data_IF_207798562116
#
_entry.id   IF_207798562116
#
_cell.length_a   1.000
_cell.length_b   1.000
_cell.length_c   1.000
_cell.angle_alpha   90.00
_cell.angle_beta   90.00
_cell.angle_gamma   90.00
#
_symmetry.space_group_name_H-M   'P 1'
#
loop_
_entity.id
_entity.type
_entity.pdbx_description
1 polymer ?
#
# COMPACT_ATOMS: atom_id res chain seq x y z
N UNK A 1 0.70 18.18 11.67
CA UNK A 1 1.89 17.83 11.09
C UNK A 1 2.03 18.09 9.42
N UNK A 2 3.04 18.79 9.10
CA UNK A 2 3.63 19.23 7.53
C UNK A 2 4.78 18.39 7.19
N UNK A 3 4.16 17.47 6.16
CA UNK A 3 5.41 16.71 5.24
C UNK A 3 5.91 17.54 3.63
N UNK A 4 6.63 17.84 3.69
CA UNK A 4 7.24 18.46 2.61
C UNK A 4 8.45 17.23 2.14
N UNK A 5 8.02 17.87 0.40
CA UNK A 5 8.84 16.71 -0.28
C UNK A 5 9.64 17.90 -1.45
N UNK A 6 10.87 17.79 -1.24
CA UNK A 6 11.72 18.40 -2.25
C UNK A 6 12.63 17.88 -3.46
N UNK A 7 12.68 18.66 -4.01
CA UNK A 7 13.37 18.21 -5.64
C UNK A 7 14.12 19.48 -5.80
N UNK A 8 15.30 19.23 -7.05
CA UNK A 8 16.28 19.78 -7.42
C UNK A 8 15.89 20.97 -8.33
N UNK A 9 16.69 22.10 -8.44
CA UNK A 9 16.55 23.44 -8.81
C UNK A 9 16.86 23.73 -9.76
N UNK A 10 15.95 24.75 -10.32
CA UNK A 10 16.22 26.43 -10.53
C UNK A 10 14.60 27.09 -10.80
N UNK A 11 13.76 26.93 -10.28
CA UNK A 11 12.53 28.11 -10.56
C UNK A 11 11.76 26.87 -9.78
N UNK A 12 11.99 27.47 -8.04
CA UNK A 12 11.15 27.07 -6.93
C UNK A 12 9.45 26.99 -7.12
N UNK A 13 8.31 26.47 -7.29
CA UNK A 13 7.51 25.75 -7.27
C UNK A 13 7.13 25.64 -5.53
N UNK A 14 6.15 26.14 -4.95
CA UNK A 14 5.73 26.09 -3.50
C UNK A 14 4.04 25.58 -3.70
N UNK A 15 3.76 24.46 -3.57
CA UNK A 15 2.49 24.03 -3.23
C UNK A 15 1.86 23.71 -1.54
N UNK A 16 1.49 24.70 -1.07
CA UNK A 16 1.47 24.53 0.47
C UNK A 16 -0.23 23.63 1.06
N UNK A 17 -1.05 23.79 -0.52
CA UNK A 17 -2.18 22.39 -0.34
C UNK A 17 -2.44 21.93 -1.48
N UNK A 18 -1.83 20.42 -1.36
CA UNK A 18 -1.36 19.75 -2.36
C UNK A 18 -2.64 18.66 -3.34
N UNK A 19 -3.07 18.37 -1.94
CA UNK A 19 -3.95 17.48 -3.06
C UNK A 19 -3.88 16.38 -3.82
N UNK A 20 -4.29 16.26 -4.78
CA UNK A 20 -3.26 15.45 -5.54
C UNK A 20 -1.92 15.75 -6.41
N UNK A 21 -1.40 16.56 -5.67
CA UNK A 21 0.07 16.97 -6.44
C UNK A 21 0.09 17.15 -7.87
N UNK A 22 -1.10 17.87 -8.29
CA UNK A 22 -0.83 18.36 -10.22
C UNK A 22 0.24 19.54 -10.19
N UNK A 23 0.03 20.44 -9.23
CA UNK A 23 1.46 21.56 -9.46
C UNK A 23 2.87 20.78 -8.98
N UNK A 24 2.74 19.90 -8.46
CA UNK A 24 4.13 19.26 -8.28
C UNK A 24 4.51 18.47 -9.61
N UNK A 25 3.72 17.46 -9.90
CA UNK A 25 3.79 16.23 -11.21
C UNK A 25 4.03 17.80 -11.95
N UNK A 26 3.36 18.67 -12.27
CA UNK A 26 3.57 19.81 -13.51
C UNK A 26 5.00 20.24 -13.45
N UNK A 27 5.46 20.97 -12.09
CA UNK A 27 7.02 21.13 -11.97
C UNK A 27 7.54 20.52 -12.25
N UNK A 28 7.49 19.18 -11.69
CA UNK A 28 8.84 18.20 -11.92
C UNK A 28 9.00 17.70 -13.67
N UNK A 29 7.74 17.59 -14.17
CA UNK A 29 7.81 17.34 -15.57
C UNK A 29 8.22 18.44 -16.57
N UNK A 30 8.50 19.95 -16.15
CA UNK A 30 9.11 20.72 -16.34
C UNK A 30 10.97 21.02 -15.91
N UNK A 31 10.92 20.60 -15.02
CA UNK A 31 12.45 20.42 -14.70
C UNK A 31 12.51 21.56 -13.05
N UNK A 32 11.31 21.79 -12.69
CA UNK A 32 10.88 23.30 -11.89
C UNK A 32 11.52 22.21 -10.80
N UNK A 33 12.33 23.29 -9.28
CA UNK A 33 12.03 22.44 -7.90
C UNK A 33 10.62 22.72 -7.95
N UNK A 34 10.76 22.21 -6.87
CA UNK A 34 9.22 22.05 -5.89
C UNK A 34 9.21 22.14 -4.38
N UNK A 35 8.71 22.46 -3.89
CA UNK A 35 8.40 22.19 -2.61
C UNK A 35 6.94 22.08 -2.08
N UNK A 36 6.60 20.24 -1.53
CA UNK A 36 4.72 20.58 -1.71
C UNK A 36 4.58 20.74 -0.38
N UNK A 37 3.92 21.04 0.35
CA UNK A 37 3.73 20.52 1.92
C UNK A 37 2.07 20.25 1.83
N UNK A 38 1.05 18.99 2.78
CA UNK A 38 0.18 18.45 2.96
C UNK A 38 0.40 18.09 4.55
N UNK A 39 -1.05 18.22 4.94
CA UNK A 39 -1.38 17.76 6.33
C UNK A 39 -1.80 16.33 6.51
N UNK A 40 -1.79 16.07 5.94
CA UNK A 40 -2.65 13.96 5.62
C UNK A 40 -1.23 13.49 5.11
N UNK A 41 -1.13 11.81 5.55
CA UNK A 41 -0.22 11.45 4.94
C UNK A 41 -0.98 10.54 3.44
N UNK A 42 -1.88 10.33 3.76
CA UNK A 42 -2.76 9.59 3.02
C UNK A 42 -2.41 10.59 1.17
N UNK A 43 -3.01 12.05 1.16
CA UNK A 43 -1.70 13.02 0.33
C UNK A 43 -0.32 12.85 -0.33
N UNK A 44 -0.10 12.41 0.91
CA UNK A 44 1.61 12.26 0.58
C UNK A 44 1.90 11.51 -0.35
N UNK A 45 1.58 10.25 0.14
CA UNK A 45 1.62 9.07 -0.62
C UNK A 45 1.08 8.96 -2.07
N UNK A 46 0.14 9.79 -2.08
CA UNK A 46 -0.95 9.50 -3.39
C UNK A 46 0.37 10.52 -4.78
N UNK A 47 1.06 11.12 -4.38
CA UNK A 47 1.97 12.62 -4.68
C UNK A 47 3.53 11.18 -4.77
N UNK A 48 3.80 11.24 -4.30
CA UNK A 48 5.03 10.21 -4.64
C UNK A 48 4.80 8.87 -4.99
N UNK A 49 3.80 8.18 -5.02
CA UNK A 49 3.35 7.19 -6.21
C UNK A 49 3.02 7.84 -7.87
N UNK A 50 2.65 8.43 -7.46
CA UNK A 50 2.04 8.99 -8.60
C UNK A 50 3.37 9.91 -9.22
N UNK A 51 4.38 10.70 -8.80
CA UNK A 51 5.82 10.99 -9.34
C UNK A 51 6.49 9.80 -9.89
N UNK A 52 6.79 8.58 -9.08
CA UNK A 52 7.01 7.21 -9.51
C UNK A 52 6.34 6.57 -10.62
N UNK A 53 5.06 6.32 -10.76
CA UNK A 53 4.38 6.13 -12.13
C UNK A 53 4.82 6.77 -13.35
N UNK A 54 4.70 8.08 -12.92
CA UNK A 54 4.99 9.38 -14.07
C UNK A 54 6.68 9.25 -14.43
N UNK A 55 7.62 9.13 -14.00
CA UNK A 55 9.06 9.77 -14.11
C UNK A 55 9.67 8.62 -14.03
N UNK A 56 9.58 7.46 -13.19
CA UNK A 56 9.82 6.41 -12.84
C UNK A 56 10.81 5.78 -11.59
N UNK A 57 10.53 4.92 -11.09
CA UNK A 57 11.26 4.66 -9.66
C UNK A 57 12.43 5.11 -8.75
N UNK A 58 13.23 5.66 -10.14
CA UNK A 58 14.40 6.62 -9.43
C UNK A 58 14.57 8.19 -9.17
N UNK A 59 13.06 8.16 -9.50
CA UNK A 59 12.96 9.73 -9.09
C UNK A 59 13.30 9.94 -7.65
N UNK A 60 14.37 10.89 -7.44
CA UNK A 60 14.95 11.09 -6.20
C UNK A 60 14.16 12.58 -5.37
N UNK A 61 13.26 12.65 -4.04
CA UNK A 61 12.89 13.26 -3.64
C UNK A 61 13.08 13.52 -2.24
N UNK A 62 13.47 14.77 -1.39
CA UNK A 62 13.09 14.18 -0.11
C UNK A 62 11.98 14.62 0.80
N UNK A 63 11.60 13.74 1.74
CA UNK A 63 10.27 13.61 2.55
C UNK A 63 10.93 14.17 4.21
N UNK A 64 10.45 15.03 4.13
CA UNK A 64 10.19 15.32 6.03
C UNK A 64 8.57 15.52 6.62
N UNK A 65 9.11 15.28 7.98
CA UNK A 65 7.38 15.10 9.08
C UNK A 65 7.07 13.96 8.92
N UNK A 66 7.81 12.77 8.30
CA UNK A 66 7.23 11.35 9.02
C UNK A 66 7.42 10.98 10.09
N UNK A 67 7.11 9.85 10.45
CA UNK A 67 7.90 8.75 11.92
C UNK A 67 9.06 7.83 10.85
N UNK A 68 10.22 8.52 11.32
CA UNK A 68 11.48 7.43 10.73
C UNK A 68 11.33 6.77 11.56
N UNK A 69 11.13 6.38 13.16
CA UNK A 69 11.66 5.56 14.08
C UNK A 69 10.47 5.41 14.70
N UNK A 70 10.21 4.14 15.53
CA UNK A 70 9.48 3.71 16.84
C UNK A 70 9.00 4.68 17.68
N UNK A 71 9.77 5.44 17.99
CA UNK A 71 9.80 6.68 18.96
C UNK A 71 8.98 7.79 18.12
N UNK A 72 9.08 8.38 17.26
CA UNK A 72 7.92 8.90 16.38
C UNK A 72 7.17 8.68 16.04
N UNK A 73 6.89 7.12 16.02
CA UNK A 73 5.44 6.21 15.41
C UNK A 73 4.85 6.52 16.92
N UNK A 74 5.28 5.99 17.94
CA UNK A 74 4.63 6.34 19.15
C UNK A 74 4.29 7.21 19.58
N UNK A 75 4.56 8.78 19.11
CA UNK A 75 4.13 10.03 19.06
C UNK A 75 3.38 10.44 18.73
N UNK A 76 3.08 10.03 17.21
CA UNK A 76 2.12 10.08 16.46
C UNK A 76 0.73 9.52 17.03
N UNK A 77 1.01 8.31 17.35
CA UNK A 77 -0.25 7.63 17.43
C UNK A 77 -0.49 7.97 19.22
N UNK A 78 0.11 8.44 19.98
CA UNK A 78 -0.45 8.91 21.09
C UNK A 78 -1.40 10.28 20.60
N UNK A 79 -0.51 11.38 19.70
CA UNK A 79 -0.82 12.89 19.59
C UNK A 79 -2.78 12.42 18.47
N UNK A 80 -1.96 11.72 17.50
CA UNK A 80 -3.19 11.50 16.71
C UNK A 80 -3.30 10.32 15.91
N UNK A 81 -4.28 9.43 16.71
CA UNK A 81 -4.48 7.75 16.36
C UNK A 81 -5.15 7.78 14.65
N UNK A 82 -6.11 8.96 14.26
CA UNK A 82 -6.18 8.98 12.84
C UNK A 82 -5.19 9.24 11.96
N UNK A 83 -4.23 10.17 12.35
CA UNK A 83 -3.05 10.30 11.22
C UNK A 83 -2.29 9.39 11.06
N UNK A 84 -1.72 8.48 12.78
CA UNK A 84 -0.82 7.46 12.81
C UNK A 84 -1.62 6.48 12.02
N UNK A 85 -2.86 6.06 11.66
CA UNK A 85 -3.51 4.80 11.03
C UNK A 85 -3.63 4.86 9.61
N UNK A 86 -3.84 6.46 9.23
CA UNK A 86 -3.10 6.88 7.48
C UNK A 86 -1.73 6.32 7.12
N UNK A 87 -0.91 7.07 8.17
CA UNK A 87 0.73 6.35 8.26
C UNK A 87 1.23 5.64 7.86
N UNK A 88 0.71 4.81 9.17
CA UNK A 88 1.03 2.81 8.96
C UNK A 88 0.16 2.58 7.78
N UNK A 89 -1.29 2.72 7.29
CA UNK A 89 -0.86 2.14 6.03
C UNK A 89 -0.38 2.60 5.31
N UNK A 90 0.09 3.86 4.90
CA UNK A 90 0.94 3.94 3.73
C UNK A 90 2.22 3.14 3.88
N UNK A 91 2.98 2.70 5.04
CA UNK A 91 3.93 1.93 4.77
C UNK A 91 4.13 0.96 4.59
N UNK A 92 2.52 0.18 3.59
CA UNK A 92 1.92 -1.26 3.15
C UNK A 92 1.52 -1.22 2.39
N UNK A 93 1.65 0.00 1.57
CA UNK A 93 0.86 0.72 -0.20
C UNK A 93 -0.80 0.40 0.21
N UNK A 94 -1.39 0.54 1.45
CA UNK A 94 -3.13 0.44 1.46
C UNK A 94 -4.25 1.41 1.63
N UNK A 95 -4.99 1.68 1.20
CA UNK A 95 -5.56 2.56 0.86
C UNK A 95 -6.14 2.43 2.08
N UNK A 96 -6.60 3.56 2.80
CA UNK A 96 -8.02 3.58 3.97
C UNK A 96 -9.28 3.74 3.49
N UNK A 97 -10.09 2.82 3.89
CA UNK A 97 -11.32 2.99 3.76
C UNK A 97 -11.68 4.29 3.76
N UNK A 98 -12.91 4.79 2.57
CA UNK A 98 -13.42 5.84 2.67
C UNK A 98 -14.16 6.21 3.79
N UNK A 99 -14.36 7.30 4.23
CA UNK A 99 -15.84 7.96 5.24
C UNK A 99 -16.78 7.63 4.70
N UNK A 100 -17.75 6.55 5.23
CA UNK A 100 -18.94 6.37 4.80
C UNK A 100 -19.11 4.61 3.97
N UNK A 101 -18.15 4.15 3.79
CA UNK A 101 -17.63 2.95 3.40
C UNK A 101 -18.06 1.64 4.41
N UNK A 102 -18.12 2.20 5.68
CA UNK A 102 -17.87 1.90 7.33
C UNK A 102 -18.63 2.00 8.07
N UNK A 103 -19.83 2.89 8.09
CA UNK A 103 -20.67 3.48 8.81
C UNK A 103 -21.70 2.48 9.65
N UNK A 104 -21.32 1.48 10.72
CA UNK A 104 -22.08 0.87 11.35
C UNK A 104 -21.47 -0.95 11.38
N UNK A 105 -20.71 -1.02 10.34
CA UNK A 105 -20.67 -2.40 10.71
C UNK A 105 -18.90 -2.49 10.65
N UNK A 106 -18.14 -2.10 10.20
CA UNK A 106 -16.71 -2.32 9.77
C UNK A 106 -16.01 -2.52 11.26
N UNK A 107 -16.38 -2.49 12.70
CA UNK A 107 -15.82 -3.36 13.64
C UNK A 107 -14.19 -3.81 13.36
N UNK A 108 -13.59 -2.25 12.85
CA UNK A 108 -12.08 -2.23 13.40
C UNK A 108 -11.41 -2.36 11.69
N UNK A 109 -12.18 -2.43 10.68
CA UNK A 109 -10.99 -2.24 9.24
C UNK A 109 -10.56 -0.77 9.34
N UNK A 110 -9.16 -0.83 9.36
CA UNK A 110 -8.85 0.39 8.62
C UNK A 110 -8.44 0.53 7.19
N UNK A 111 -8.21 -0.79 6.27
CA UNK A 111 -7.70 -0.96 5.00
C UNK A 111 -7.81 -2.28 4.76
N UNK A 112 -8.19 -2.26 3.42
CA UNK A 112 -8.31 -3.84 2.28
C UNK A 112 -7.03 -3.57 1.52
N UNK A 113 -6.62 -4.83 1.64
CA UNK A 113 -5.51 -5.10 0.27
C UNK A 113 -6.42 -5.81 -0.88
N UNK A 114 -6.33 -5.84 -2.09
CA UNK A 114 -7.01 -6.43 -3.12
C UNK A 114 -5.99 -7.27 -4.07
N UNK A 115 -6.24 -8.33 -4.12
CA UNK A 115 -5.68 -8.89 -5.68
C UNK A 115 -6.13 -9.88 -6.20
N UNK A 116 -5.54 -10.42 -7.29
CA UNK A 116 -6.20 -11.02 -7.90
C UNK A 116 -6.43 -12.73 -7.98
N UNK A 117 -7.04 -13.40 -7.75
CA UNK A 117 -7.16 -15.03 -7.56
C UNK A 117 -8.03 -15.57 -9.17
N UNK A 118 -7.45 -16.86 -9.10
CA UNK A 118 -7.99 -17.67 -10.33
C UNK A 118 -9.43 -18.67 -9.23
N UNK A 119 -10.24 -19.07 -10.19
CA UNK A 119 -11.18 -19.90 -9.67
C UNK A 119 -10.79 -20.66 -8.93
N UNK A 120 -11.80 -21.84 -8.72
CA UNK A 120 -11.18 -23.24 -8.13
C UNK A 120 -11.48 -24.58 -9.31
N UNK A 121 -11.26 -23.91 -10.59
CA UNK A 121 -11.19 -25.22 -11.38
C UNK A 121 -10.26 -24.38 -12.54
N UNK A 122 -9.74 -23.13 -12.36
CA UNK A 122 -9.01 -22.94 -13.53
C UNK A 122 -6.93 -23.50 -13.03
N UNK A 123 -6.57 -24.20 -14.29
CA UNK A 123 -5.34 -24.76 -14.16
C UNK A 123 -4.72 -23.67 -13.98
N UNK A 124 -3.15 -24.00 -13.17
CA UNK A 124 -2.02 -22.88 -12.72
C UNK A 124 -1.58 -22.44 -14.13
N UNK A 125 -1.62 -21.34 -14.14
CA UNK A 125 -1.18 -20.46 -15.29
C UNK A 125 -0.07 -19.32 -14.21
N UNK A 126 1.55 -19.53 -14.70
CA UNK A 126 1.79 -18.96 -14.46
C UNK A 126 2.21 -17.21 -15.33
N UNK A 127 1.79 -15.60 -14.36
CA UNK A 127 2.02 -14.31 -14.97
C UNK A 127 2.92 -14.61 -15.65
N UNK A 128 3.46 -14.52 -17.09
CA UNK A 128 4.03 -14.46 -18.05
C UNK A 128 4.53 -12.73 -18.03
N UNK A 129 5.87 -12.45 -17.59
CA UNK A 129 6.41 -11.21 -18.18
C UNK A 129 6.31 -11.22 -20.01
N UNK A 130 5.56 -10.27 -20.71
CA UNK A 130 5.61 -10.45 -21.95
C UNK A 130 7.05 -9.89 -22.23
N UNK A 131 8.01 -10.44 -22.66
CA UNK A 131 9.38 -10.03 -23.35
C UNK A 131 9.27 -11.26 -24.65
N UNK A 132 9.52 -10.38 -25.96
CA UNK A 132 9.79 -11.05 -27.14
C UNK A 132 9.14 -12.01 -28.26
N UNK A 133 8.62 -11.71 -29.22
CA UNK A 133 8.32 -12.39 -30.38
C UNK A 133 9.15 -13.76 -30.29
N UNK A 134 7.85 -14.94 -30.74
CA UNK A 134 8.32 -15.66 -31.47
C UNK A 134 8.50 -17.05 -30.92
N UNK A 135 7.21 -17.95 -30.32
CA UNK A 135 7.21 -19.46 -30.71
C UNK A 135 5.70 -19.99 -30.54
N UNK A 136 5.02 -20.26 -31.37
CA UNK A 136 3.80 -20.69 -31.86
C UNK A 136 3.77 -22.34 -31.23
N UNK A 137 3.41 -22.39 -29.98
CA UNK A 137 3.29 -23.33 -29.00
C UNK A 137 1.70 -23.09 -28.78
N UNK A 138 0.97 -24.23 -28.73
CA UNK A 138 -1.01 -24.17 -28.63
C UNK A 138 -0.42 -24.01 -27.06
N UNK A 139 -0.44 -22.95 -25.95
CA UNK A 139 -1.52 -22.74 -24.89
C UNK A 139 -2.68 -21.90 -25.57
N UNK A 140 -3.77 -22.95 -24.56
CA UNK A 140 -4.59 -22.33 -24.76
C UNK A 140 -5.34 -20.87 -24.04
N UNK A 141 -5.86 -20.10 -24.86
CA UNK A 141 -5.93 -18.49 -23.66
C UNK A 141 -6.24 -18.75 -23.03
N UNK A 142 -5.46 -18.16 -21.64
CA UNK A 142 -6.12 -17.38 -20.39
C UNK A 142 -7.52 -17.01 -20.59
N UNK A 143 -8.69 -17.92 -20.29
CA UNK A 143 -9.99 -17.02 -20.22
C UNK A 143 -10.01 -16.23 -18.96
N UNK A 144 -10.03 -14.50 -19.26
CA UNK A 144 -10.08 -13.82 -18.12
C UNK A 144 -11.29 -13.67 -17.30
N UNK A 145 -12.67 -14.73 -17.97
CA UNK A 145 -13.65 -15.04 -16.77
C UNK A 145 -13.29 -15.57 -16.07
N UNK A 146 -11.67 -16.17 -15.83
CA UNK A 146 -11.93 -17.15 -14.30
C UNK A 146 -10.73 -16.15 -13.24
N UNK A 147 -10.99 -15.20 -13.45
CA UNK A 147 -10.21 -14.38 -12.14
C UNK A 147 -10.93 -13.87 -11.82
N UNK A 148 -10.71 -13.74 -10.24
CA UNK A 148 -11.59 -12.77 -9.76
C UNK A 148 -10.90 -12.24 -8.21
N UNK A 149 -11.46 -11.43 -8.00
CA UNK A 149 -10.55 -10.02 -6.71
C UNK A 149 -11.02 -10.32 -5.80
N UNK A 150 -9.79 -11.04 -4.65
CA UNK A 150 -9.83 -11.42 -3.16
C UNK A 150 -9.56 -10.17 -2.30
N UNK A 151 -9.79 -10.15 -1.00
CA UNK A 151 -9.28 -8.98 -0.26
C UNK A 151 -8.96 -9.36 0.99
N UNK A 152 -7.78 -8.84 1.41
CA UNK A 152 -7.27 -9.08 3.19
C UNK A 152 -7.70 -7.73 3.75
N UNK A 153 -8.22 -8.04 5.30
CA UNK A 153 -8.58 -6.81 5.88
C UNK A 153 -7.05 -6.73 6.18
N UNK A 154 -7.06 -5.25 6.96
CA UNK A 154 -5.72 -4.68 7.60
C UNK A 154 -6.65 -3.99 8.74
N UNK A 155 -5.69 -4.42 10.01
CA UNK A 155 -6.09 -3.64 11.19
C UNK A 155 -4.77 -2.95 11.98
N UNK A 156 -5.05 -1.64 12.55
CA UNK A 156 -3.60 -0.58 13.05
C UNK A 156 -4.20 -0.43 14.21
N UNK A 157 -3.30 -1.14 14.92
CA UNK A 157 -3.31 -0.57 16.51
C UNK A 157 -1.98 0.06 17.18
N UNK A 158 -2.22 1.19 17.75
CA UNK A 158 -1.32 2.37 18.23
C UNK A 158 -0.69 1.87 19.88
N UNK A 159 -1.28 0.33 20.54
CA UNK A 159 -1.21 0.00 21.62
C UNK A 159 -1.65 -0.80 22.29
N UNK A 160 -1.49 -1.37 23.41
CA UNK A 160 -2.40 -2.23 24.21
C UNK A 160 -3.12 -3.39 23.29
N UNK A 161 -2.49 -3.82 22.35
CA UNK A 161 -2.68 -5.07 21.43
C UNK A 161 -2.46 -6.48 22.61
N UNK A 162 -4.12 -7.51 22.15
CA UNK A 162 -3.31 -8.98 22.81
C UNK A 162 -3.94 -10.00 21.84
N UNK A 163 -4.56 -11.29 22.80
CA UNK A 163 -4.90 -11.75 21.89
C UNK A 163 -6.63 -12.02 21.14
N UNK A 164 -7.43 -11.51 21.87
CA UNK A 164 -8.85 -10.67 21.63
C UNK A 164 -8.55 -9.80 20.43
N UNK A 165 -7.56 -8.99 20.18
CA UNK A 165 -7.52 -8.39 18.75
C UNK A 165 -7.98 -9.10 17.84
N UNK A 166 -6.64 -10.17 17.70
CA UNK A 166 -6.57 -11.38 16.42
C UNK A 166 -7.94 -12.39 16.32
N UNK A 167 -8.81 -12.79 17.41
CA UNK A 167 -9.82 -12.96 17.09
C UNK A 167 -10.39 -11.78 16.55
N UNK A 168 -10.72 -11.10 17.17
CA UNK A 168 -11.78 -9.99 16.51
C UNK A 168 -11.13 -9.86 15.28
N UNK A 169 -10.08 -10.05 14.69
CA UNK A 169 -9.70 -9.70 13.31
C UNK A 169 -10.21 -11.06 12.47
N UNK A 170 -9.91 -12.18 13.02
CA UNK A 170 -10.20 -13.23 12.18
C UNK A 170 -11.87 -13.31 11.94
N UNK A 171 -12.91 -12.86 12.92
CA UNK A 171 -13.95 -12.62 13.22
C UNK A 171 -14.61 -11.89 12.45
N UNK A 172 -13.70 -10.50 12.04
CA UNK A 172 -13.99 -9.76 10.96
C UNK A 172 -13.74 -10.30 9.79
N UNK A 173 -12.69 -10.36 9.59
CA UNK A 173 -11.88 -11.26 7.81
C UNK A 173 -13.14 -12.25 7.18
N UNK A 174 -13.95 -13.02 8.15
CA UNK A 174 -14.87 -13.74 8.00
C UNK A 174 -16.37 -13.29 7.63
N UNK A 175 -16.46 -12.50 8.83
CA UNK A 175 -17.94 -11.71 8.33
C UNK A 175 -17.92 -10.64 6.89
N UNK A 176 -16.49 -10.29 6.49
CA UNK A 176 -16.38 -9.45 5.35
C UNK A 176 -16.37 -10.45 4.12
N UNK A 177 -16.17 -11.92 4.59
CA UNK A 177 -16.00 -12.74 3.43
C UNK A 177 -14.01 -12.24 2.92
N UNK A 178 -13.26 -12.22 3.43
CA UNK A 178 -12.18 -12.10 3.24
C UNK A 178 -11.27 -13.38 3.78
N UNK A 179 -10.14 -13.32 2.66
CA UNK A 179 -9.57 -14.47 2.73
C UNK A 179 -8.59 -14.72 3.86
N UNK A 180 -8.15 -13.31 4.49
CA UNK A 180 -7.64 -13.19 5.55
C UNK A 180 -7.63 -11.84 6.26
N UNK A 181 -6.50 -11.53 7.21
CA UNK A 181 -6.45 -10.45 7.74
C UNK A 181 -4.69 -10.16 8.27
N UNK A 182 -4.55 -8.63 8.15
CA UNK A 182 -3.58 -8.89 8.53
C UNK A 182 -3.76 -7.19 10.10
N UNK A 183 -2.98 -7.68 11.25
CA UNK A 183 -2.28 -6.74 12.40
C UNK A 183 -1.36 -6.00 11.54
N UNK A 184 -1.12 -4.57 12.06
CA UNK A 184 -0.13 -3.77 12.06
C UNK A 184 -0.29 -3.33 13.32
N UNK A 185 0.60 -3.65 14.19
CA UNK A 185 1.30 -3.13 15.71
C UNK A 185 2.40 -2.30 16.12
N UNK A 186 2.32 -1.28 17.19
CA UNK A 186 3.21 -0.57 17.60
C UNK A 186 3.77 -1.30 18.20
N UNK A 187 3.13 -2.49 19.32
CA UNK A 187 4.01 -2.86 20.10
C UNK A 187 4.34 -4.68 19.56
N UNK A 188 5.23 -5.25 20.18
CA UNK A 188 5.67 -6.52 19.86
C UNK A 188 4.79 -7.81 19.92
N UNK A 189 4.48 -8.03 19.15
CA UNK A 189 3.38 -9.52 19.23
C UNK A 189 3.78 -10.47 20.54
N UNK A 190 2.83 -10.74 21.57
CA UNK A 190 2.95 -12.03 22.62
C UNK A 190 2.83 -13.03 21.97
N UNK A 191 3.37 -14.15 22.59
CA UNK A 191 3.18 -15.62 22.29
C UNK A 191 1.72 -15.83 22.09
N UNK A 192 0.78 -15.56 23.17
CA UNK A 192 -0.72 -15.83 22.79
C UNK A 192 -1.59 -15.47 21.36
N UNK A 193 -0.83 -13.84 21.29
CA UNK A 193 -1.05 -13.23 19.67
C UNK A 193 -0.58 -13.99 18.63
N UNK A 194 0.86 -14.50 18.73
CA UNK A 194 0.96 -15.91 17.46
C UNK A 194 0.72 -16.98 17.59
N UNK A 195 0.29 -17.67 18.51
CA UNK A 195 -0.73 -18.87 18.84
C UNK A 195 -1.62 -18.70 18.02
N UNK A 196 -2.45 -17.38 18.58
CA UNK A 196 -4.09 -16.91 17.74
C UNK A 196 -3.51 -17.15 16.83
N UNK A 197 -3.00 -16.15 15.70
CA UNK A 197 -2.90 -15.97 14.76
C UNK A 197 -2.62 -17.47 13.66
N UNK A 198 -1.65 -18.34 14.14
CA UNK A 198 -1.06 -19.68 13.43
C UNK A 198 -2.44 -20.51 13.43
N UNK A 199 -3.18 -20.18 14.22
CA UNK A 199 -4.47 -21.07 15.00
C UNK A 199 -5.32 -21.14 14.21
N UNK A 200 -5.38 -19.59 13.17
CA UNK A 200 -6.31 -19.34 11.87
C UNK A 200 -5.85 -20.27 10.39
N UNK A 201 -4.98 -20.70 10.42
CA UNK A 201 -4.29 -21.74 9.15
C UNK A 201 -4.02 -20.72 8.19
N UNK A 202 -4.00 -21.28 7.28
CA UNK A 202 -3.27 -20.35 5.80
C UNK A 202 -4.48 -20.96 4.05
N UNK A 203 -3.97 -19.97 3.66
CA UNK A 203 -4.71 -19.90 2.42
C UNK A 203 -4.00 -20.65 1.39
N UNK A 204 -4.30 -21.05 0.64
CA UNK A 204 -3.39 -21.47 -0.99
C UNK A 204 -4.21 -20.54 -2.12
N UNK A 205 -3.19 -19.85 -2.14
CA UNK A 205 -3.42 -19.02 -3.62
C UNK A 205 -3.01 -19.58 -5.13
N UNK A 206 -3.63 -20.11 -6.10
CA UNK A 206 -3.90 -21.14 -7.13
C UNK A 206 -2.83 -20.14 -8.08
N UNK A 207 -3.34 -18.89 -8.32
CA UNK A 207 -2.42 -18.12 -8.78
C UNK A 207 -1.52 -17.81 -8.99
N UNK A 208 -1.03 -17.75 -7.43
CA UNK A 208 0.57 -17.46 -6.82
C UNK A 208 1.28 -18.43 -6.34
N UNK A 209 1.16 -19.77 -6.73
CA UNK A 209 1.48 -21.36 -6.37
C UNK A 209 1.90 -21.25 -4.77
N UNK A 210 1.05 -20.50 -4.20
CA UNK A 210 2.01 -20.00 -2.75
C UNK A 210 1.21 -20.71 -1.26
N UNK A 211 0.85 -20.46 -0.20
CA UNK A 211 0.55 -20.82 0.84
C UNK A 211 1.00 -18.98 1.47
N UNK A 212 -0.11 -18.67 1.72
CA UNK A 212 -0.10 -18.05 2.70
C UNK A 212 -1.00 -17.97 4.16
N UNK A 213 -0.45 -16.82 5.43
CA UNK A 213 -1.18 -17.59 6.61
C UNK A 213 -2.44 -16.50 6.28
N UNK A 214 -3.42 -17.15 6.90
CA UNK A 214 -4.83 -16.36 6.91
C UNK A 214 -4.74 -14.92 7.33
N UNK A 215 -3.86 -15.26 9.04
CA UNK A 215 -3.70 -13.93 9.92
C UNK A 215 -2.19 -13.30 9.74
N UNK A 216 -1.84 -12.55 9.86
CA UNK A 216 -0.17 -11.92 9.73
C UNK A 216 0.00 -11.06 10.73
N UNK A 217 0.60 -10.61 11.74
CA UNK A 217 1.02 -9.92 12.38
C UNK A 217 2.29 -8.79 11.83
N UNK A 218 1.97 -7.86 11.94
CA UNK A 218 3.84 -6.68 11.23
C UNK A 218 3.83 -5.78 12.70
N UNK A 219 5.08 -5.41 12.65
CA UNK A 219 4.96 -4.66 13.79
C UNK A 219 5.50 -3.27 12.60
N UNK A 220 4.97 -2.33 13.14
CA UNK A 220 5.69 -0.61 12.86
C UNK A 220 7.36 -0.72 12.76
N UNK A 221 8.44 -1.46 14.04
CA UNK A 221 9.62 -1.66 13.82
C UNK A 221 10.32 -2.52 12.95
N UNK A 222 9.19 -3.43 12.54
CA UNK A 222 9.70 -4.36 11.31
C UNK A 222 9.54 -3.54 10.41
N UNK A 223 8.37 -2.96 9.88
CA UNK A 223 8.20 -2.03 8.37
C UNK A 223 8.84 -1.25 8.31
N UNK A 224 9.63 -0.29 9.34
CA UNK A 224 10.41 0.80 9.19
C UNK A 224 11.86 0.45 8.64
N UNK A 225 12.39 -0.81 9.31
CA UNK A 225 13.84 -1.10 9.38
C UNK A 225 13.54 -2.33 8.16
N UNK A 226 12.29 -2.70 7.63
CA UNK A 226 12.60 -3.74 6.47
C UNK A 226 12.54 -4.76 6.97
N UNK A 227 12.87 -5.36 7.93
CA UNK A 227 12.98 -6.83 8.57
C UNK A 227 11.89 -7.53 8.64
N UNK A 228 10.26 -6.78 8.51
CA UNK A 228 9.45 -7.52 8.23
C UNK A 228 8.73 -6.55 6.88
N UNK A 229 7.50 -7.81 6.34
CA UNK A 229 7.49 -7.28 5.18
C UNK A 229 5.64 -8.25 5.10
N UNK A 230 4.68 -7.31 4.41
CA UNK A 230 3.67 -8.11 4.43
C UNK A 230 3.95 -9.35 3.04
N UNK A 231 3.44 -10.34 3.48
CA UNK A 231 3.55 -11.81 3.00
C UNK A 231 1.89 -11.70 2.64
N UNK A 232 2.12 -11.24 1.28
CA UNK A 232 0.36 -11.15 0.40
C UNK A 232 0.85 -11.59 -0.99
N UNK A 233 -0.50 -11.70 -1.55
CA UNK A 233 -0.23 -12.28 -3.01
C UNK A 233 -0.33 -11.07 -3.52
N UNK A 234 0.48 -10.78 -4.96
CA UNK A 234 0.68 -9.23 -5.32
C UNK A 234 -0.66 -8.57 -5.45
N UNK A 235 -0.68 -7.13 -5.01
CA UNK A 235 -1.45 -6.63 -4.73
C UNK A 235 -2.17 -5.82 -6.10
N UNK A 236 -3.19 -6.01 -6.21
CA UNK A 236 -3.80 -4.27 -7.14
C UNK A 236 -3.53 -3.30 -6.71
N UNK A 237 -3.28 -2.67 -7.61
CA UNK A 237 -2.67 -1.08 -7.20
C UNK A 237 -4.25 -0.27 -6.93
N UNK A 238 -4.52 0.10 -5.67
CA UNK A 238 -5.92 0.60 -5.31
C UNK A 238 -5.88 2.00 -6.02
N UNK A 239 -4.69 2.49 -6.40
CA UNK A 239 -4.86 4.16 -6.81
C UNK A 239 -4.88 3.80 -8.80
N UNK A 240 -5.20 4.47 -9.47
CA UNK A 240 -5.06 4.67 -10.87
C UNK A 240 -3.62 4.95 -10.88
N UNK A 241 -2.98 4.28 -11.88
CA UNK A 241 -1.85 4.53 -12.46
C UNK A 241 -1.86 5.94 -13.07
N UNK A 242 -0.90 7.17 -13.12
CA UNK A 242 -0.90 7.81 -13.33
C UNK A 242 0.04 7.34 -15.13
N UNK A 243 -0.36 8.16 -16.07
CA UNK A 243 -0.15 7.90 -17.55
C UNK A 243 1.73 8.05 -17.31
N UNK A 244 2.86 7.67 -17.97
CA UNK A 244 4.17 7.57 -18.18
C UNK A 244 4.49 8.58 -18.58
N UNK A 245 4.75 9.66 -17.95
CA UNK A 245 5.76 11.25 -19.23
C UNK A 245 6.76 10.39 -19.79
N UNK A 246 6.59 10.30 -21.63
CA UNK A 246 7.40 10.10 -22.13
C UNK A 246 8.67 11.31 -21.92
N UNK A 247 10.18 10.29 -22.22
CA UNK A 247 11.23 11.54 -21.62
C UNK A 247 11.20 12.36 -22.58
N UNK A 248 11.31 13.55 -22.19
CA UNK A 248 11.13 15.03 -22.38
C UNK A 248 11.36 15.08 -23.87
N UNK A 249 10.17 15.65 -24.55
CA UNK A 249 10.64 16.69 -25.74
C UNK A 249 11.69 17.64 -25.45
N UNK A 250 12.95 17.66 -25.34
CA UNK A 250 13.45 19.12 -25.29
C UNK A 250 13.05 19.60 -26.21
N UNK A 251 12.26 20.90 -25.25
CA UNK A 251 12.40 21.90 -26.56
C UNK A 251 13.46 22.62 -27.13
N UNK A 252 13.43 21.99 -28.82
CA UNK A 252 14.21 22.76 -29.59
C UNK A 252 14.08 24.31 -29.01
N UNK A 253 15.32 24.95 -28.71
CA UNK A 253 15.50 26.33 -28.65
C UNK A 253 14.59 26.80 -29.61
N UNK A 254 14.24 27.63 -30.17
CA UNK A 254 13.11 28.66 -31.55
C UNK A 254 13.90 29.57 -31.03
N UNK A 255 14.92 29.99 -32.12
CA UNK A 255 15.57 31.08 -31.76
C UNK A 255 14.71 32.20 -32.64
#
# INVERSE_FOLDING_TARGET
MISVLDGEPNNGSLDPFRGCGTTIHAAQKLGHKWIGIDVTYLAINLIKRRLRDAFGEEIEFEEKGQPTDLGGARQLADNDKFQFQHWALSLVDTRPLKEGEGKGADRGVDGLLYFYETGRDAPPGRPTKSSSKSARSEIAPYQVSDVHREKIIVQIKGGGTGAKDIRDLIGTAENQKAVGGILITLDKPTKPMRDEAASAGRFESKLWQKDYPKIKIVTIEGLLTGSERIDAPSQINPFAMAARESAAHKQTEML
#
